data_IF_733855640679
#
_entry.id   IF_733855640679
#
_cell.length_a   1.000
_cell.length_b   1.000
_cell.length_c   1.000
_cell.angle_alpha   90.00
_cell.angle_beta   90.00
_cell.angle_gamma   90.00
#
_symmetry.space_group_name_H-M   'P 1'
#
loop_
_entity.id
_entity.type
_entity.pdbx_description
1 polymer ?
#
# COMPACT_ATOMS: atom_id res chain seq x y z
N UNK A 1 8.35 14.90 -9.00
CA UNK A 1 9.25 14.19 -9.67
C UNK A 1 10.13 15.04 -11.14
N UNK A 2 9.64 15.07 -12.10
CA UNK A 2 10.16 15.98 -13.14
C UNK A 2 11.30 16.82 -12.54
N UNK A 3 11.14 17.78 -11.53
CA UNK A 3 12.27 18.75 -11.02
C UNK A 3 13.10 18.21 -10.13
N UNK A 4 12.99 17.01 -9.55
CA UNK A 4 13.57 16.03 -8.64
C UNK A 4 14.61 15.70 -9.30
N UNK A 5 13.87 15.00 -10.41
CA UNK A 5 14.69 14.11 -11.41
C UNK A 5 15.95 14.82 -11.57
N UNK A 6 15.78 15.90 -12.80
CA UNK A 6 16.14 16.81 -13.41
C UNK A 6 17.95 17.57 -12.13
N UNK A 7 17.27 18.08 -10.63
CA UNK A 7 18.01 17.93 -9.53
C UNK A 7 19.35 17.35 -9.13
N UNK A 8 18.92 15.77 -9.19
CA UNK A 8 19.41 14.64 -9.22
C UNK A 8 20.59 14.23 -10.06
N UNK A 9 19.58 14.39 -11.19
CA UNK A 9 20.93 13.95 -12.88
C UNK A 9 21.64 15.38 -12.61
N UNK A 10 21.65 16.92 -12.45
CA UNK A 10 22.88 17.93 -12.24
C UNK A 10 23.43 17.48 -11.34
N UNK A 11 23.29 17.39 -10.24
CA UNK A 11 23.93 16.80 -9.25
C UNK A 11 24.71 15.55 -9.41
N UNK A 12 24.53 14.63 -9.89
CA UNK A 12 25.52 13.11 -10.23
C UNK A 12 26.36 14.11 -11.42
N UNK A 13 26.14 14.87 -12.31
CA UNK A 13 27.11 15.36 -13.38
C UNK A 13 27.91 16.33 -12.83
N UNK A 14 27.97 16.91 -11.72
CA UNK A 14 28.81 17.93 -11.03
C UNK A 14 29.93 17.23 -10.44
N UNK A 15 29.69 15.99 -9.64
CA UNK A 15 30.23 14.93 -9.07
C UNK A 15 31.03 14.33 -9.65
N UNK A 16 30.52 13.77 -10.86
CA UNK A 16 30.97 12.45 -11.98
C UNK A 16 31.58 13.06 -13.24
N UNK A 17 31.04 14.16 -14.01
CA UNK A 17 31.32 15.18 -15.34
C UNK A 17 30.64 14.66 -16.09
N UNK A 18 30.71 14.89 -17.42
CA UNK A 18 30.22 14.42 -18.59
C UNK A 18 30.22 13.75 -19.08
N UNK A 19 30.81 12.75 -18.85
CA UNK A 19 31.49 11.69 -19.58
C UNK A 19 30.84 9.92 -19.64
N UNK A 20 29.65 10.08 -18.74
CA UNK A 20 28.70 9.15 -18.64
C UNK A 20 27.13 9.30 -19.11
N UNK A 21 27.09 8.53 -20.16
CA UNK A 21 25.50 8.47 -20.88
C UNK A 21 24.27 8.70 -19.75
N UNK A 22 23.76 9.48 -20.11
CA UNK A 22 21.93 9.40 -19.42
C UNK A 22 20.96 9.04 -19.94
N UNK A 23 20.02 7.83 -19.94
CA UNK A 23 18.85 8.15 -20.16
C UNK A 23 17.71 8.43 -19.37
N UNK A 24 17.14 9.32 -19.48
CA UNK A 24 15.93 9.77 -18.72
C UNK A 24 14.55 9.68 -18.43
N UNK A 25 13.83 9.09 -17.59
CA UNK A 25 12.77 9.27 -17.30
C UNK A 25 12.33 9.68 -15.85
N UNK A 26 11.28 10.88 -16.01
CA UNK A 26 10.88 11.35 -15.17
C UNK A 26 9.54 12.41 -14.87
N UNK A 27 8.21 12.52 -15.41
CA UNK A 27 7.31 13.56 -15.57
C UNK A 27 7.25 13.54 -17.08
N UNK A 28 8.04 13.12 -17.70
CA UNK A 28 7.90 13.79 -19.10
C UNK A 28 7.04 13.97 -19.99
N UNK A 29 6.64 15.30 -20.44
CA UNK A 29 5.81 15.36 -21.34
C UNK A 29 6.28 16.15 -22.68
N UNK A 30 5.13 16.64 -23.62
CA UNK A 30 5.81 16.92 -24.80
C UNK A 30 6.57 18.62 -24.50
N UNK A 31 6.00 19.27 -23.33
CA UNK A 31 5.99 20.61 -22.89
C UNK A 31 7.69 21.00 -22.29
N UNK A 32 8.08 19.28 -21.55
CA UNK A 32 9.53 19.76 -21.09
C UNK A 32 10.46 18.43 -21.48
N UNK A 33 9.81 17.80 -22.70
CA UNK A 33 10.84 16.87 -23.60
C UNK A 33 11.78 17.69 -24.09
N UNK A 34 11.87 18.91 -25.10
CA UNK A 34 12.99 19.28 -25.57
C UNK A 34 13.79 19.84 -24.71
N UNK A 35 13.75 20.58 -23.57
CA UNK A 35 14.83 20.43 -22.63
C UNK A 35 15.05 19.13 -22.21
N UNK A 36 14.81 18.31 -21.80
CA UNK A 36 15.41 17.00 -21.88
C UNK A 36 16.45 16.54 -22.69
N UNK A 37 16.29 17.06 -23.91
CA UNK A 37 16.88 16.64 -25.12
C UNK A 37 18.59 17.60 -25.16
N UNK A 38 18.42 18.98 -25.14
CA UNK A 38 19.19 19.79 -24.77
C UNK A 38 20.30 19.07 -23.69
N UNK A 39 19.68 19.19 -22.49
CA UNK A 39 20.70 18.18 -21.53
C UNK A 39 21.26 17.16 -22.08
N UNK A 40 20.83 17.04 -22.72
CA UNK A 40 21.99 15.37 -23.93
C UNK A 40 21.52 14.15 -23.05
N UNK A 41 20.36 14.16 -22.52
CA UNK A 41 19.87 13.20 -22.12
C UNK A 41 19.32 12.30 -23.29
N UNK A 42 19.45 11.12 -23.51
CA UNK A 42 19.45 9.84 -24.71
C UNK A 42 19.59 8.67 -23.92
N UNK A 43 18.19 7.57 -24.20
CA UNK A 43 17.53 8.03 -24.14
C UNK A 43 16.26 8.72 -23.79
N UNK A 44 14.88 9.47 -23.87
CA UNK A 44 14.70 9.87 -22.89
C UNK A 44 12.85 8.77 -23.03
N UNK A 45 12.82 8.56 -22.16
CA UNK A 45 11.30 7.50 -22.04
C UNK A 45 10.16 8.17 -21.27
N UNK A 46 9.07 7.43 -21.26
CA UNK A 46 7.67 8.30 -21.17
C UNK A 46 6.83 7.08 -20.63
N UNK A 47 5.80 7.46 -19.77
CA UNK A 47 4.98 6.42 -19.37
C UNK A 47 3.50 6.98 -18.89
N UNK A 48 3.46 7.82 -17.32
CA UNK A 48 2.40 8.64 -16.96
C UNK A 48 1.91 9.68 -17.95
N UNK A 49 2.44 10.11 -18.89
CA UNK A 49 1.68 10.94 -20.13
C UNK A 49 0.69 10.02 -20.91
N UNK A 50 1.64 8.98 -21.47
CA UNK A 50 1.14 7.69 -22.41
C UNK A 50 -0.26 7.41 -21.60
N UNK A 51 -0.24 7.46 -20.85
CA UNK A 51 -1.43 6.71 -19.98
C UNK A 51 -3.04 7.25 -19.64
N UNK A 52 -2.48 8.65 -19.96
CA UNK A 52 -3.62 9.86 -20.47
C UNK A 52 -4.52 9.68 -21.55
N UNK A 53 -5.19 10.57 -21.68
CA UNK A 53 -6.58 10.70 -23.14
C UNK A 53 -5.39 11.09 -24.05
N UNK A 54 -5.89 10.24 -24.82
CA UNK A 54 -4.93 10.54 -26.60
C UNK A 54 -3.71 9.04 -26.84
N UNK A 55 -3.66 8.22 -25.37
CA UNK A 55 -2.52 7.36 -25.62
C UNK A 55 -1.23 7.39 -26.21
N UNK A 56 -0.83 6.69 -27.20
CA UNK A 56 0.26 7.03 -27.75
C UNK A 56 0.80 8.07 -28.85
N UNK A 57 -1.06 8.69 -29.14
CA UNK A 57 -1.13 9.48 -30.22
C UNK A 57 -0.08 10.76 -29.73
N UNK A 58 -0.47 11.06 -28.57
CA UNK A 58 0.43 12.15 -27.99
C UNK A 58 1.70 11.87 -28.17
N UNK A 59 2.66 11.02 -28.36
CA UNK A 59 4.01 11.23 -28.67
C UNK A 59 4.83 12.05 -29.83
N UNK A 60 3.53 12.43 -30.96
CA UNK A 60 3.19 13.02 -31.93
C UNK A 60 3.47 14.29 -31.39
N UNK A 61 3.16 14.94 -30.49
CA UNK A 61 3.45 16.40 -29.64
C UNK A 61 4.50 16.31 -29.44
N UNK A 62 5.24 15.20 -28.81
CA UNK A 62 6.74 15.07 -28.65
C UNK A 62 7.49 16.04 -29.76
N UNK A 63 7.66 15.10 -30.70
CA UNK A 63 8.01 14.96 -31.99
C UNK A 63 8.25 16.41 -32.55
N UNK A 64 6.75 16.84 -32.42
CA UNK A 64 6.36 18.11 -32.89
C UNK A 64 7.13 19.48 -31.91
N UNK A 65 6.97 19.43 -31.34
CA UNK A 65 7.57 19.92 -29.74
C UNK A 65 9.33 20.15 -29.76
N UNK A 66 9.98 19.13 -29.97
CA UNK A 66 11.54 19.16 -30.21
C UNK A 66 11.39 20.08 -31.39
N UNK A 67 11.16 19.03 -32.64
CA UNK A 67 11.17 19.99 -34.22
C UNK A 67 10.87 21.46 -34.35
N UNK A 68 10.05 22.08 -33.25
CA UNK A 68 9.61 23.62 -33.52
C UNK A 68 10.78 23.77 -32.29
N UNK A 69 11.19 23.49 -31.43
CA UNK A 69 12.73 23.91 -30.67
C UNK A 69 14.07 23.92 -31.50
N UNK A 70 13.72 22.82 -32.32
CA UNK A 70 15.18 23.14 -33.51
C UNK A 70 15.40 24.06 -34.42
N UNK A 71 13.86 23.52 -35.35
CA UNK A 71 13.78 24.91 -36.03
C UNK A 71 14.36 26.51 -35.70
N UNK A 72 14.03 27.19 -34.12
CA UNK A 72 14.27 28.42 -33.96
C UNK A 72 15.84 28.61 -33.69
N UNK A 73 16.25 27.63 -33.68
CA UNK A 73 18.30 27.67 -33.43
C UNK A 73 18.86 26.82 -35.17
N UNK A 74 17.54 26.73 -35.93
CA UNK A 74 18.09 26.20 -36.94
C UNK A 74 18.53 24.47 -37.04
N UNK A 75 18.65 23.79 -36.32
CA UNK A 75 19.30 23.18 -35.79
C UNK A 75 18.74 21.42 -36.80
N UNK A 76 19.72 20.86 -37.36
CA UNK A 76 19.54 19.80 -38.42
C UNK A 76 19.61 18.35 -37.83
N UNK A 77 20.01 18.59 -36.83
CA UNK A 77 20.24 16.88 -35.83
C UNK A 77 20.35 17.28 -34.62
N UNK A 78 19.90 16.33 -33.39
CA UNK A 78 20.04 16.43 -31.96
C UNK A 78 20.67 16.79 -31.93
N UNK A 79 22.24 16.32 -32.14
CA UNK A 79 23.16 17.37 -31.49
C UNK A 79 23.63 18.18 -32.19
N UNK A 80 23.03 18.61 -33.01
CA UNK A 80 23.46 20.52 -33.89
C UNK A 80 22.29 20.93 -32.85
N UNK A 81 21.32 20.35 -32.26
CA UNK A 81 20.34 21.23 -31.38
C UNK A 81 21.21 21.47 -29.95
N UNK A 82 21.49 20.28 -29.47
CA UNK A 82 22.12 20.71 -28.14
C UNK A 82 23.61 21.46 -28.07
N UNK A 83 24.39 21.22 -28.73
CA UNK A 83 25.25 22.28 -29.32
C UNK A 83 24.64 23.90 -29.40
N UNK A 84 24.02 23.50 -30.07
CA UNK A 84 23.27 25.23 -30.23
C UNK A 84 22.65 26.05 -29.25
N UNK A 85 22.24 25.53 -28.62
CA UNK A 85 21.27 25.98 -27.00
C UNK A 85 22.66 26.25 -26.03
N UNK A 86 23.83 25.57 -26.22
CA UNK A 86 25.29 25.57 -25.26
C UNK A 86 25.57 27.04 -25.09
N UNK A 87 25.88 27.76 -24.00
CA UNK A 87 26.90 28.92 -23.72
C UNK A 87 28.05 28.61 -23.92
N UNK A 88 28.64 29.96 -24.78
CA UNK A 88 29.72 29.58 -25.20
C UNK A 88 31.17 28.94 -23.80
N UNK A 89 31.94 28.46 -23.59
CA UNK A 89 32.18 27.90 -25.07
C UNK A 89 32.01 26.87 -24.75
N UNK A 90 30.69 26.10 -24.33
CA UNK A 90 30.81 24.60 -24.44
C UNK A 90 30.36 24.27 -25.65
N UNK A 91 29.79 24.81 -26.73
CA UNK A 91 29.61 24.68 -27.84
C UNK A 91 30.72 23.82 -28.89
N UNK A 92 32.04 22.94 -28.57
CA UNK A 92 32.81 22.22 -29.38
C UNK A 92 32.18 20.59 -29.26
N UNK A 93 31.89 20.42 -28.27
CA UNK A 93 31.24 19.16 -27.41
C UNK A 93 30.15 18.76 -27.49
N UNK A 94 28.96 17.56 -27.34
CA UNK A 94 27.81 17.36 -27.47
C UNK A 94 27.53 17.10 -25.85
N UNK A 95 28.48 16.55 -25.24
CA UNK A 95 28.66 16.08 -23.51
C UNK A 95 28.68 16.93 -22.92
N UNK A 96 29.65 18.36 -22.78
CA UNK A 96 29.85 19.88 -22.31
C UNK A 96 28.86 20.69 -22.58
N UNK A 97 28.61 20.65 -23.74
CA UNK A 97 27.06 21.48 -24.65
C UNK A 97 25.42 20.83 -23.60
N UNK A 98 25.57 19.90 -23.60
CA UNK A 98 24.77 19.39 -22.70
C UNK A 98 24.36 19.24 -21.19
N UNK A 99 25.56 19.60 -20.70
CA UNK A 99 25.75 20.14 -19.19
C UNK A 99 25.53 21.86 -18.77
N UNK A 100 25.88 21.88 -20.00
CA UNK A 100 25.92 24.01 -19.66
C UNK A 100 24.49 24.15 -19.94
N UNK A 101 23.64 23.65 -20.66
CA UNK A 101 22.08 23.75 -20.95
C UNK A 101 21.21 23.43 -19.50
N UNK A 102 21.80 21.81 -19.00
CA UNK A 102 21.50 21.84 -17.81
C UNK A 102 21.68 22.70 -16.81
N UNK A 103 23.20 23.18 -16.58
CA UNK A 103 23.02 24.08 -15.99
C UNK A 103 22.36 25.56 -15.38
N UNK A 104 21.94 26.05 -17.21
CA UNK A 104 20.38 26.77 -17.07
C UNK A 104 19.40 26.10 -16.95
N UNK A 105 18.84 25.34 -17.45
CA UNK A 105 17.67 24.77 -17.48
C UNK A 105 17.21 24.67 -15.97
N UNK A 106 17.57 23.51 -15.35
CA UNK A 106 17.43 22.67 -13.63
C UNK A 106 16.46 23.78 -12.53
N UNK A 107 17.69 25.18 -13.02
CA UNK A 107 17.79 26.14 -11.96
C UNK A 107 16.62 26.71 -12.10
N UNK A 108 15.87 27.17 -13.19
CA UNK A 108 14.48 27.55 -13.68
C UNK A 108 14.03 26.84 -13.38
N UNK A 109 13.72 25.43 -13.42
CA UNK A 109 12.53 24.48 -13.51
C UNK A 109 11.87 24.63 -11.79
N UNK A 110 12.43 24.99 -10.69
CA UNK A 110 11.91 25.55 -9.63
C UNK A 110 11.07 26.58 -9.78
N UNK A 111 11.21 27.49 -9.73
CA UNK A 111 10.85 28.70 -10.57
C UNK A 111 9.25 28.50 -11.34
N UNK A 112 9.35 27.40 -12.03
CA UNK A 112 8.22 27.60 -13.17
C UNK A 112 6.59 27.01 -12.29
N UNK A 113 5.71 27.34 -12.62
CA UNK A 113 4.60 27.05 -11.80
C UNK A 113 3.74 26.02 -12.04
N UNK A 114 4.20 25.61 -13.10
CA UNK A 114 3.95 23.93 -13.73
C UNK A 114 3.90 23.07 -12.77
N UNK A 115 5.12 23.01 -11.78
CA UNK A 115 6.00 22.16 -10.83
C UNK A 115 5.50 22.48 -9.65
N UNK A 116 4.72 23.73 -9.53
CA UNK A 116 4.32 24.33 -7.55
C UNK A 116 3.20 23.23 -7.35
N UNK A 117 3.13 22.43 -6.13
CA UNK A 117 1.87 22.25 -5.48
C UNK A 117 0.52 22.47 -5.51
N UNK A 118 0.59 24.00 -6.12
CA UNK A 118 -0.89 24.25 -6.21
C UNK A 118 -1.66 24.18 -7.54
N UNK A 119 -0.63 24.35 -8.30
CA UNK A 119 -0.90 23.17 -10.23
C UNK A 119 -0.97 22.19 -9.73
N UNK A 120 -0.58 21.41 -8.97
CA UNK A 120 -0.53 19.23 -8.60
C UNK A 120 -1.18 18.97 -7.66
N UNK A 121 -2.03 19.91 -7.14
CA UNK A 121 -3.04 19.69 -5.87
C UNK A 121 -4.54 18.36 -5.67
N UNK A 122 -4.09 17.97 -7.27
CA UNK A 122 -5.78 17.12 -7.26
C UNK A 122 -5.56 15.84 -7.09
N UNK A 123 -6.33 15.57 -6.00
CA UNK A 123 -5.90 14.15 -5.23
C UNK A 123 -6.78 13.14 -6.44
N UNK A 124 -6.49 12.04 -6.65
CA UNK A 124 -6.95 10.63 -6.99
C UNK A 124 -8.83 11.04 -7.27
N UNK A 125 -9.27 10.56 -8.08
CA UNK A 125 -10.69 10.77 -7.89
C UNK A 125 -11.21 9.48 -6.51
N UNK A 126 -11.73 9.53 -5.98
CA UNK A 126 -12.07 8.61 -5.16
C UNK A 126 -13.84 8.45 -4.77
N UNK A 127 -14.59 8.00 -4.50
CA UNK A 127 -16.08 7.57 -3.94
C UNK A 127 -16.32 7.90 -2.59
N UNK A 128 -17.21 8.74 -2.22
CA UNK A 128 -17.56 9.11 -0.70
C UNK A 128 -17.80 7.88 -0.06
N UNK A 129 -16.98 6.90 0.60
CA UNK A 129 -16.53 5.54 0.58
C UNK A 129 -15.27 5.40 1.62
N UNK A 130 -15.50 5.36 3.03
CA UNK A 130 -14.20 4.79 3.86
C UNK A 130 -13.96 3.61 4.12
N UNK A 131 -12.78 2.88 3.96
CA UNK A 131 -12.13 1.79 4.11
C UNK A 131 -12.60 1.40 5.70
N UNK A 132 -12.85 0.18 5.93
CA UNK A 132 -13.27 -0.62 7.44
C UNK A 132 -12.14 -1.57 7.26
N UNK A 133 -11.94 -2.70 8.45
CA UNK A 133 -11.27 -3.74 8.72
C UNK A 133 -11.99 -4.59 7.49
N UNK A 134 -12.91 -4.33 7.55
CA UNK A 134 -13.78 -5.88 6.55
C UNK A 134 -14.51 -4.79 5.48
N UNK A 135 -15.42 -5.95 4.59
CA UNK A 135 -15.97 -5.01 3.62
C UNK A 135 -16.10 -3.58 2.90
N UNK A 136 -14.56 -3.84 1.82
CA UNK A 136 -14.19 -2.84 0.73
C UNK A 136 -15.52 -3.10 -0.34
N UNK A 137 -15.39 -2.21 -1.04
CA UNK A 137 -15.93 -2.57 -2.83
C UNK A 137 -15.38 -3.78 -3.29
N UNK A 138 -14.38 -4.89 -2.92
CA UNK A 138 -13.67 -5.88 -3.31
C UNK A 138 -13.41 -5.73 -4.48
N UNK A 139 -13.02 -4.14 -5.12
CA UNK A 139 -12.67 -4.32 -6.81
C UNK A 139 -11.08 -4.79 -7.23
N UNK A 140 -10.78 -5.44 -6.00
CA UNK A 140 -9.56 -5.86 -6.32
C UNK A 140 -8.22 -5.26 -6.93
N UNK A 141 -8.56 -3.96 -7.07
CA UNK A 141 -7.36 -3.07 -7.73
C UNK A 141 -5.93 -2.96 -6.43
N UNK A 142 -6.28 -3.15 -5.58
CA UNK A 142 -5.22 -3.43 -4.17
C UNK A 142 -3.93 -4.67 -4.83
N UNK A 143 -4.40 -6.14 -5.21
CA UNK A 143 -4.04 -6.20 -5.63
C UNK A 143 -2.72 -6.24 -6.73
N UNK A 144 -3.12 -6.05 -8.00
CA UNK A 144 -2.35 -6.25 -9.11
C UNK A 144 -1.43 -4.75 -9.05
N UNK A 145 -1.49 -3.91 -8.32
CA UNK A 145 -1.03 -2.70 -8.74
C UNK A 145 0.38 -2.86 -7.28
N UNK A 146 -0.22 -3.85 -6.37
CA UNK A 146 1.17 -3.85 -5.29
C UNK A 146 2.25 -4.33 -5.59
N UNK A 147 3.56 -3.17 -6.05
CA UNK A 147 4.72 -4.36 -6.60
C UNK A 147 4.98 -5.14 -5.75
N UNK A 148 4.84 -5.21 -4.53
CA UNK A 148 5.45 -6.08 -3.31
C UNK A 148 4.37 -7.62 -3.40
N UNK A 149 3.68 -7.67 -4.17
CA UNK A 149 2.36 -8.32 -3.77
C UNK A 149 1.78 -8.72 -2.04
N UNK A 150 2.08 -7.77 -1.17
CA UNK A 150 1.69 -6.99 0.09
C UNK A 150 -0.08 -7.34 0.71
N UNK A 151 -0.76 -7.50 -0.59
CA UNK A 151 -2.32 -7.52 -0.45
C UNK A 151 -2.77 -8.88 -0.51
N UNK A 152 -3.64 -9.28 -0.31
CA UNK A 152 -4.46 -10.59 -0.75
C UNK A 152 -5.73 -10.39 0.10
N UNK A 153 -5.87 -12.10 -0.63
CA UNK A 153 -7.83 -12.13 -0.94
C UNK A 153 -8.06 -13.26 0.62
N UNK A 154 -8.62 -12.91 1.17
CA UNK A 154 -9.25 -14.31 2.34
C UNK A 154 -10.96 -14.32 1.66
N UNK A 155 -11.00 -15.65 1.79
CA UNK A 155 -12.63 -16.29 1.03
C UNK A 155 -13.74 -16.04 2.29
N UNK A 156 -13.90 -15.15 3.29
CA UNK A 156 -14.69 -15.31 4.25
C UNK A 156 -15.64 -15.86 4.16
N UNK A 157 -16.74 -15.57 2.65
CA UNK A 157 -17.93 -15.52 2.87
C UNK A 157 -18.90 -15.07 3.24
N UNK A 158 -19.61 -13.92 2.55
CA UNK A 158 -21.02 -13.13 3.27
C UNK A 158 -22.18 -14.16 4.06
N UNK A 159 -21.77 -13.27 5.12
CA UNK A 159 -22.68 -13.88 5.95
C UNK A 159 -23.22 -12.22 7.23
N UNK A 160 -24.60 -13.30 7.92
CA UNK A 160 -25.03 -12.24 8.75
C UNK A 160 -25.59 -12.61 10.03
N UNK A 161 -24.76 -12.62 11.40
CA UNK A 161 -24.72 -13.67 12.31
C UNK A 161 -25.21 -12.40 13.53
N UNK A 162 -26.43 -13.30 14.19
CA UNK A 162 -26.39 -12.39 15.49
C UNK A 162 -25.11 -12.79 16.67
N UNK A 163 -24.80 -11.92 17.07
CA UNK A 163 -23.70 -11.88 18.10
C UNK A 163 -23.85 -11.98 19.61
N UNK A 164 -22.77 -12.54 20.42
CA UNK A 164 -22.84 -12.44 21.92
C UNK A 164 -22.32 -11.53 22.62
N UNK A 165 -22.48 -10.45 23.69
CA UNK A 165 -20.83 -10.50 24.16
C UNK A 165 -21.82 -11.09 26.08
N UNK A 166 -20.59 -11.16 26.91
CA UNK A 166 -20.96 -11.51 27.95
C UNK A 166 -20.69 -10.80 29.44
N UNK A 167 -21.34 -10.58 29.86
CA UNK A 167 -21.49 -9.84 31.48
C UNK A 167 -20.74 -11.02 32.37
N UNK A 168 -19.76 -10.31 33.31
CA UNK A 168 -19.74 -11.16 34.26
C UNK A 168 -20.45 -11.03 35.52
N UNK A 169 -20.43 -12.00 35.88
CA UNK A 169 -21.28 -12.08 37.21
C UNK A 169 -20.17 -11.95 38.76
N UNK A 170 -20.50 -11.65 40.07
CA UNK A 170 -19.56 -11.61 40.88
C UNK A 170 -19.67 -13.57 41.29
N UNK A 171 -21.19 -14.05 41.34
CA UNK A 171 -20.89 -15.47 41.33
C UNK A 171 -19.72 -16.45 40.34
N UNK A 172 -19.12 -15.75 39.49
CA UNK A 172 -18.31 -16.29 38.45
C UNK A 172 -18.79 -16.82 37.32
N UNK A 173 -20.14 -16.31 36.97
CA UNK A 173 -20.48 -16.82 35.73
C UNK A 173 -20.64 -15.70 34.54
N UNK A 174 -20.31 -16.15 33.53
CA UNK A 174 -20.72 -15.00 32.08
C UNK A 174 -22.33 -15.76 31.75
N UNK A 175 -23.13 -14.04 32.00
CA UNK A 175 -24.16 -14.47 31.56
C UNK A 175 -24.46 -14.10 29.70
N UNK A 176 -24.99 -14.51 28.92
CA UNK A 176 -24.65 -13.84 27.30
C UNK A 176 -25.83 -12.42 27.78
N UNK A 177 -25.18 -11.85 26.58
CA UNK A 177 -25.97 -10.13 26.44
C UNK A 177 -25.99 -10.48 24.95
N UNK A 178 -27.13 -10.20 23.97
CA UNK A 178 -27.03 -9.80 22.63
C UNK A 178 -26.28 -8.33 22.19
N UNK A 179 -25.41 -8.88 21.28
CA UNK A 179 -24.88 -7.74 20.97
C UNK A 179 -24.71 -7.68 19.50
N UNK A 180 -24.23 -6.50 18.89
CA UNK A 180 -25.08 -5.92 16.93
C UNK A 180 -24.97 -7.00 16.46
N UNK A 181 -25.47 -7.07 15.75
CA UNK A 181 -25.63 -8.32 14.38
C UNK A 181 -23.91 -8.18 13.77
N UNK A 182 -23.11 -9.22 13.70
CA UNK A 182 -22.05 -9.55 12.48
C UNK A 182 -22.29 -9.59 11.17
N UNK A 183 -22.35 -8.97 10.31
CA UNK A 183 -22.62 -8.79 8.85
C UNK A 183 -20.72 -8.32 7.88
N UNK A 184 -21.11 -9.59 7.45
CA UNK A 184 -19.99 -9.21 6.26
C UNK A 184 -21.23 -9.76 4.89
N UNK A 185 -21.03 -8.36 4.21
CA UNK A 185 -21.52 -8.14 2.85
C UNK A 185 -20.75 -9.01 1.63
N UNK A 186 -19.59 -9.03 1.54
CA UNK A 186 -18.54 -9.36 1.42
C UNK A 186 -17.89 -10.43 0.86
N UNK A 187 -17.93 -11.72 0.08
CA UNK A 187 -17.78 -13.04 0.07
C UNK A 187 -16.12 -12.88 0.11
N UNK A 188 -15.47 -11.55 0.09
CA UNK A 188 -14.07 -12.20 0.25
C UNK A 188 -13.83 -10.71 0.82
N UNK A 189 -12.38 -10.76 1.81
CA UNK A 189 -12.00 -9.93 2.64
C UNK A 189 -10.67 -9.56 1.92
N UNK A 190 -10.03 -8.35 2.00
CA UNK A 190 -8.73 -7.93 1.57
C UNK A 190 -8.11 -7.93 2.80
N UNK A 191 -6.76 -7.96 3.12
CA UNK A 191 -5.95 -8.27 3.74
C UNK A 191 -4.38 -7.39 3.44
N UNK A 192 -3.54 -6.90 4.72
CA UNK A 192 -2.22 -7.11 4.29
C UNK A 192 -1.20 -7.89 4.79
N UNK A 193 -0.01 -7.94 3.88
CA UNK A 193 1.45 -8.80 4.73
C UNK A 193 2.54 -7.61 5.03
N UNK A 194 2.23 -7.32 6.65
CA UNK A 194 3.26 -6.26 6.66
C UNK A 194 4.20 -5.97 6.50
N UNK A 195 5.33 -7.40 6.38
CA UNK A 195 6.49 -7.86 6.29
C UNK A 195 6.63 -7.39 4.69
N UNK A 196 5.91 -7.40 3.88
CA UNK A 196 5.78 -7.08 2.59
C UNK A 196 6.01 -6.11 2.07
N UNK A 197 5.16 -5.12 2.50
CA UNK A 197 4.53 -3.96 2.46
C UNK A 197 5.93 -2.86 2.63
N UNK A 198 6.53 -1.78 2.58
CA UNK A 198 7.25 -1.32 2.14
C UNK A 198 6.31 0.28 2.26
N UNK A 199 4.60 0.23 2.35
CA UNK A 199 3.92 1.54 2.78
C UNK A 199 3.89 2.72 2.09
N UNK A 200 4.30 2.34 0.45
CA UNK A 200 4.73 3.06 -1.22
C UNK A 200 2.92 3.70 -1.20
N UNK A 201 2.02 3.50 -0.39
CA UNK A 201 0.88 3.97 -0.74
C UNK A 201 0.15 3.80 -2.11
N UNK A 202 0.73 3.35 -2.71
CA UNK A 202 0.26 2.75 -4.34
C UNK A 202 -1.39 2.31 -4.05
N UNK A 203 -1.24 1.18 -3.31
CA UNK A 203 -2.62 0.41 -3.22
C UNK A 203 -4.03 1.53 -2.51
N UNK A 204 -3.45 2.74 -2.31
CA UNK A 204 -4.58 3.79 -1.41
C UNK A 204 -4.78 4.50 -2.48
N UNK A 205 -3.89 5.18 -3.25
CA UNK A 205 -3.64 5.83 -4.67
C UNK A 205 -4.84 5.31 -5.98
N UNK A 206 -5.00 4.02 -5.52
CA UNK A 206 -5.58 3.03 -6.50
C UNK A 206 -6.89 2.79 -5.76
N UNK A 207 -7.34 3.00 -4.48
CA UNK A 207 -8.11 2.66 -4.37
C UNK A 207 -9.51 3.43 -3.84
N UNK A 208 -10.92 2.98 -4.67
CA UNK A 208 -11.77 4.10 -5.39
C UNK A 208 -12.29 4.49 -3.64
N UNK A 209 -11.62 3.90 -2.61
CA UNK A 209 -12.14 4.34 -1.38
C UNK A 209 -11.41 5.22 -0.42
N UNK A 210 -11.70 5.90 0.49
CA UNK A 210 -10.65 6.50 1.60
C UNK A 210 -10.03 5.64 2.34
N UNK A 211 -8.85 6.44 3.24
CA UNK A 211 -8.23 5.04 4.24
C UNK A 211 -7.26 4.35 4.20
N UNK A 212 -6.85 3.75 2.50
CA UNK A 212 -5.63 3.11 2.05
C UNK A 212 -6.03 1.48 3.06
N UNK A 213 -5.73 0.55 1.46
CA UNK A 213 -5.91 -1.00 2.21
C UNK A 213 -4.31 -1.49 3.15
N UNK A 214 -3.24 -0.47 2.80
CA UNK A 214 -2.18 -1.11 3.91
C UNK A 214 -2.48 -0.49 5.35
N UNK A 215 -3.70 0.22 5.48
CA UNK A 215 -3.53 0.96 6.85
C UNK A 215 -4.72 0.31 6.92
N UNK A 216 -5.90 0.43 6.74
CA UNK A 216 -7.32 -0.14 7.26
C UNK A 216 -7.38 -1.04 7.47
N UNK A 217 -6.75 -2.51 6.45
CA UNK A 217 -7.07 -3.89 6.32
C UNK A 217 -6.28 -4.75 7.01
N UNK A 218 -6.67 -5.85 7.67
CA UNK A 218 -6.25 -6.74 8.74
C UNK A 218 -4.93 -7.09 8.16
N UNK A 219 -3.56 -6.65 9.33
CA UNK A 219 -2.61 -6.57 9.10
C UNK A 219 -1.88 -7.91 9.34
N UNK A 220 -1.58 -8.59 8.46
CA UNK A 220 -0.76 -10.08 9.11
C UNK A 220 0.80 -9.95 9.13
N UNK A 221 1.50 -10.41 9.82
CA UNK A 221 2.80 -10.26 10.36
C UNK A 221 3.03 -12.08 10.30
N UNK A 222 4.24 -12.28 9.49
CA UNK A 222 5.43 -13.22 9.42
C UNK A 222 5.55 -14.13 10.64
N UNK A 223 6.10 -13.25 11.56
CA UNK A 223 6.56 -13.79 13.20
C UNK A 223 6.04 -13.00 13.88
N UNK A 224 6.52 -13.21 14.80
CA UNK A 224 6.32 -12.25 16.77
C UNK A 224 7.13 -11.50 16.61
N UNK A 225 8.45 -11.70 15.94
CA UNK A 225 9.56 -10.63 16.21
C UNK A 225 8.94 -9.51 15.41
N UNK A 226 8.53 -9.84 14.24
CA UNK A 226 7.62 -8.71 13.48
C UNK A 226 6.93 -8.07 13.94
N UNK A 227 5.68 -8.60 13.87
CA UNK A 227 4.48 -8.29 14.59
C UNK A 227 4.69 -7.61 16.30
N UNK A 228 5.89 -7.58 17.09
CA UNK A 228 6.22 -7.13 18.23
C UNK A 228 6.94 -5.55 17.80
N UNK A 229 7.66 -5.70 16.49
CA UNK A 229 8.38 -4.64 16.23
C UNK A 229 7.28 -2.76 15.75
N UNK A 230 6.50 -3.39 15.18
CA UNK A 230 5.64 -2.72 14.76
C UNK A 230 4.06 -2.80 15.69
N UNK A 231 4.44 -3.23 17.45
CA UNK A 231 3.81 -2.98 17.73
C UNK A 231 2.71 -1.81 18.47
N UNK A 232 2.78 -0.36 17.53
CA UNK A 232 1.88 0.78 17.47
C UNK A 232 1.19 0.26 16.81
N UNK A 233 0.73 -0.51 15.78
CA UNK A 233 -0.45 -1.07 15.13
C UNK A 233 -1.47 -2.06 15.23
N UNK A 234 -2.32 -2.16 15.00
CA UNK A 234 -3.27 -3.44 15.07
C UNK A 234 -2.39 -4.54 13.86
N UNK A 235 -2.76 -6.08 14.45
CA UNK A 235 -2.54 -6.64 13.44
C UNK A 235 -2.69 -7.82 14.07
N UNK A 236 -2.01 -9.29 12.89
CA UNK A 236 -1.94 -10.47 13.74
C UNK A 236 -0.96 -11.13 12.79
N UNK A 237 -0.65 -12.48 13.75
CA UNK A 237 -0.03 -13.10 12.99
C UNK A 237 -0.27 -14.72 13.40
N UNK A 238 0.19 -16.01 12.94
CA UNK A 238 -0.08 -17.43 13.25
C UNK A 238 1.09 -17.91 14.50
N UNK A 239 0.54 -18.19 15.38
CA UNK A 239 1.48 -19.03 16.36
C UNK A 239 1.45 -20.37 15.58
N UNK A 240 0.72 -20.78 15.35
CA UNK A 240 0.92 -22.64 14.53
C UNK A 240 -0.63 -22.23 13.54
N UNK A 241 -0.49 -23.42 12.51
CA UNK A 241 -1.21 -23.33 11.75
C UNK A 241 -3.32 -23.38 12.05
N UNK A 242 -3.22 -23.52 13.33
CA UNK A 242 -4.64 -23.59 13.84
C UNK A 242 -4.70 -22.62 14.87
N UNK A 243 -3.68 -21.58 14.99
CA UNK A 243 -3.63 -20.45 16.44
C UNK A 243 -3.19 -19.20 15.81
N UNK A 244 -4.44 -17.94 15.99
CA UNK A 244 -3.82 -16.44 15.33
C UNK A 244 -3.69 -15.96 16.77
N UNK A 245 -2.72 -14.90 16.90
CA UNK A 245 -2.62 -13.82 17.77
C UNK A 245 -2.65 -12.50 17.18
N UNK A 246 -3.62 -11.68 17.63
CA UNK A 246 -3.77 -10.20 17.20
C UNK A 246 -4.03 -9.63 18.13
N UNK A 247 -3.61 -8.53 17.81
CA UNK A 247 -3.30 -7.14 18.69
C UNK A 247 -5.12 -6.07 17.89
N UNK A 248 -5.63 -5.62 18.68
CA UNK A 248 -7.08 -4.54 18.17
C UNK A 248 -7.12 -3.26 19.58
N UNK A 249 -7.14 -2.57 19.17
CA UNK A 249 -7.53 -1.52 20.09
C UNK A 249 -6.30 -1.68 21.20
N UNK A 250 -5.19 -2.24 21.29
CA UNK A 250 -3.82 -2.06 22.48
C UNK A 250 -4.18 -3.05 22.95
N UNK A 251 -5.21 -4.00 23.18
CA UNK A 251 -5.36 -5.01 23.76
C UNK A 251 -4.88 -6.40 22.88
N UNK A 252 -4.42 -7.29 23.24
CA UNK A 252 -4.00 -8.73 22.83
C UNK A 252 -5.00 -9.85 22.75
N UNK A 253 -5.19 -10.78 21.78
CA UNK A 253 -6.18 -11.77 21.76
C UNK A 253 -5.40 -12.57 21.28
N UNK A 254 -5.81 -14.03 21.45
CA UNK A 254 -5.43 -15.33 20.68
C UNK A 254 -6.83 -16.20 20.52
N UNK A 255 -6.71 -16.81 19.30
CA UNK A 255 -7.86 -17.38 18.42
C UNK A 255 -7.47 -18.69 18.25
N UNK A 256 -7.61 -20.10 18.85
CA UNK A 256 -7.45 -21.15 18.52
C UNK A 256 -8.38 -22.24 17.75
N UNK A 257 -8.11 -22.90 16.78
CA UNK A 257 -9.10 -24.24 16.91
C UNK A 257 -8.48 -25.30 17.28
N UNK A 258 -9.47 -26.14 18.15
CA UNK A 258 -9.32 -27.73 17.72
C UNK A 258 -9.43 -28.42 16.73
N UNK A 259 -8.54 -29.06 16.02
CA UNK A 259 -8.70 -29.57 14.62
C UNK A 259 -10.13 -30.96 14.54
N UNK A 260 -9.59 -31.86 15.81
CA UNK A 260 -10.78 -32.65 15.77
C UNK A 260 -11.75 -32.29 15.74
N UNK A 261 -12.27 -31.59 17.04
CA UNK A 261 -13.41 -31.46 17.91
C UNK A 261 -13.85 -30.00 17.25
N UNK A 262 -13.43 -29.52 16.56
CA UNK A 262 -13.70 -28.00 15.90
C UNK A 262 -14.39 -26.98 17.04
N UNK A 263 -13.86 -27.29 18.27
CA UNK A 263 -14.17 -26.37 19.06
C UNK A 263 -12.70 -25.24 19.23
N UNK A 264 -12.91 -24.02 19.41
CA UNK A 264 -12.45 -22.63 19.89
C UNK A 264 -12.37 -22.49 20.93
N UNK A 265 -10.78 -21.79 21.55
CA UNK A 265 -10.41 -20.91 22.30
C UNK A 265 -10.13 -19.74 22.15
N UNK A 266 -10.80 -18.68 22.63
CA UNK A 266 -10.62 -17.47 22.52
C UNK A 266 -10.14 -16.62 23.77
N UNK A 267 -9.13 -16.13 23.85
CA UNK A 267 -8.72 -15.08 25.14
C UNK A 267 -8.43 -13.91 25.12
N UNK A 268 -8.80 -13.03 25.79
CA UNK A 268 -7.94 -11.80 25.75
C UNK A 268 -7.05 -11.86 26.80
N UNK A 269 -5.65 -11.64 26.35
CA UNK A 269 -4.45 -12.68 26.80
C UNK A 269 -4.78 -11.46 28.35
N UNK A 270 -4.79 -12.77 29.46
CA UNK A 270 -4.29 -12.41 30.31
C UNK A 270 -5.33 -11.82 31.34
N UNK A 271 -6.29 -11.76 31.06
CA UNK A 271 -7.99 -11.49 31.27
C UNK A 271 -8.74 -11.89 31.12
N UNK A 272 -8.87 -12.92 30.03
CA UNK A 272 -10.33 -14.46 30.05
C UNK A 272 -9.79 -15.12 29.06
N UNK A 273 -10.29 -16.35 29.40
CA UNK A 273 -10.28 -17.44 28.42
C UNK A 273 -11.72 -18.14 27.82
N UNK A 274 -12.40 -17.84 26.98
CA UNK A 274 -13.58 -18.74 26.23
C UNK A 274 -13.11 -19.90 25.35
N UNK A 275 -14.33 -20.80 25.90
CA UNK A 275 -14.35 -22.05 25.01
C UNK A 275 -15.50 -21.93 24.12
N UNK A 276 -15.56 -22.03 22.79
CA UNK A 276 -16.77 -22.02 22.15
C UNK A 276 -16.72 -23.04 20.82
N UNK A 277 -18.09 -23.45 20.67
CA UNK A 277 -18.44 -24.65 19.56
C UNK A 277 -18.56 -23.73 18.38
N UNK A 278 -17.85 -24.40 16.99
CA UNK A 278 -18.06 -23.63 16.02
C UNK A 278 -18.92 -22.73 15.19
N UNK A 279 -20.12 -23.19 15.93
CA UNK A 279 -21.76 -22.20 15.78
C UNK A 279 -21.25 -21.05 17.07
N UNK A 280 -20.80 -20.95 17.50
CA UNK A 280 -20.12 -19.70 18.54
C UNK A 280 -20.75 -19.94 20.08
N UNK A 281 -22.21 -20.87 20.20
CA UNK A 281 -22.27 -21.21 21.36
C UNK A 281 -21.01 -21.37 22.33
N UNK A 282 -21.29 -20.71 23.65
CA UNK A 282 -20.47 -20.82 24.80
C UNK A 282 -20.36 -21.77 25.54
N UNK A 283 -19.28 -22.83 25.52
CA UNK A 283 -19.31 -23.84 26.33
C UNK A 283 -18.93 -23.25 27.93
N UNK A 284 -17.45 -22.79 27.87
CA UNK A 284 -16.95 -22.32 29.44
C UNK A 284 -16.09 -20.76 29.09
N UNK A 285 -16.41 -20.64 30.75
CA UNK A 285 -15.37 -19.47 30.72
C UNK A 285 -14.04 -19.50 31.88
N UNK A 286 -13.28 -18.79 31.92
CA UNK A 286 -12.10 -18.29 32.99
C UNK A 286 -11.56 -17.51 33.14
N UNK A 287 -12.13 -16.77 34.33
CA UNK A 287 -10.98 -15.80 34.12
C UNK A 287 -10.04 -15.48 34.95
N UNK A 288 -9.29 -14.52 34.27
CA UNK A 288 -7.39 -15.10 34.92
C UNK A 288 -7.31 -13.67 35.18
N UNK A 289 -8.01 -13.08 35.63
CA UNK A 289 -8.02 -11.59 36.45
C UNK A 289 -8.96 -10.90 37.54
N UNK A 290 -8.76 -10.12 37.79
CA UNK A 290 -9.94 -9.53 38.57
C UNK A 290 -10.92 -8.63 37.59
N UNK A 291 -12.27 -9.39 37.51
CA UNK A 291 -12.96 -8.23 36.58
C UNK A 291 -13.94 -7.70 37.49
N UNK A 292 -14.28 -6.59 37.30
CA UNK A 292 -15.36 -5.52 37.83
C UNK A 292 -16.72 -6.41 38.11
N UNK A 293 -17.84 -6.32 39.17
CA UNK A 293 -18.99 -6.71 38.55
C UNK A 293 -19.86 -6.17 37.67
N UNK A 294 -20.44 -6.75 36.81
CA UNK A 294 -21.16 -6.38 35.63
C UNK A 294 -20.33 -6.22 34.30
N UNK A 295 -18.85 -5.98 34.60
CA UNK A 295 -18.35 -5.91 32.91
C UNK A 295 -18.54 -6.53 31.93
N UNK A 296 -18.71 -5.42 30.70
CA UNK A 296 -19.25 -6.14 29.58
C UNK A 296 -17.87 -6.60 28.85
N UNK A 297 -17.70 -8.02 28.31
CA UNK A 297 -16.77 -8.53 27.77
C UNK A 297 -17.37 -8.38 26.08
N UNK A 298 -16.83 -7.51 25.70
CA UNK A 298 -17.12 -7.35 24.05
C UNK A 298 -16.15 -8.72 23.54
N UNK A 299 -17.08 -9.30 22.45
CA UNK A 299 -16.96 -10.17 21.90
C UNK A 299 -16.46 -9.86 20.29
N UNK A 300 -16.47 -8.63 19.66
CA UNK A 300 -16.50 -8.44 18.43
C UNK A 300 -15.01 -8.94 18.14
N UNK A 301 -13.57 -8.43 19.47
CA UNK A 301 -12.34 -9.38 18.27
C UNK A 301 -12.80 -10.63 18.26
N UNK A 302 -13.13 -11.33 18.90
CA UNK A 302 -13.23 -13.27 18.57
C UNK A 302 -14.03 -13.37 17.52
N UNK A 303 -15.02 -12.54 17.08
CA UNK A 303 -15.77 -12.84 15.75
C UNK A 303 -14.79 -11.79 14.41
N UNK A 304 -14.08 -10.72 14.63
CA UNK A 304 -13.10 -10.63 13.67
C UNK A 304 -11.75 -11.60 13.12
N UNK A 305 -11.73 -12.48 14.74
CA UNK A 305 -10.09 -13.53 14.17
C UNK A 305 -11.13 -14.40 14.00
N UNK A 306 -12.67 -15.10 14.50
CA UNK A 306 -12.84 -15.96 13.73
C UNK A 306 -12.79 -15.57 12.04
N UNK A 307 -13.37 -14.69 11.56
CA UNK A 307 -13.59 -14.17 10.22
C UNK A 307 -12.08 -14.85 9.09
N UNK A 308 -10.73 -13.91 9.89
CA UNK A 308 -9.61 -14.19 9.31
C UNK A 308 -9.42 -15.86 9.71
N UNK A 309 -9.35 -16.54 10.37
CA UNK A 309 -9.01 -17.83 11.05
C UNK A 309 -9.76 -18.56 9.99
N UNK A 310 -11.25 -18.88 10.00
CA UNK A 310 -11.60 -19.83 8.68
C UNK A 310 -11.62 -19.26 7.22
N UNK A 311 -11.21 -18.01 7.48
CA UNK A 311 -11.05 -17.73 6.15
C UNK A 311 -9.83 -18.02 5.25
N UNK A 312 -8.44 -17.86 5.97
CA UNK A 312 -7.31 -18.76 5.83
C UNK A 312 -7.32 -20.25 5.59
N UNK A 313 -8.23 -20.96 7.11
CA UNK A 313 -8.53 -22.21 6.48
C UNK A 313 -9.19 -23.13 5.69
N UNK A 314 -9.85 -22.21 4.95
CA UNK A 314 -10.48 -22.94 3.74
C UNK A 314 -9.16 -23.12 2.73
N UNK A 315 -8.20 -22.92 2.22
CA UNK A 315 -7.28 -22.50 1.50
C UNK A 315 -6.01 -22.90 2.00
N UNK A 316 -5.70 -23.32 3.35
CA UNK A 316 -4.11 -23.29 3.83
C UNK A 316 -3.06 -22.77 2.68
N UNK A 317 -2.77 -24.29 1.68
CA UNK A 317 -1.74 -24.06 0.56
C UNK A 317 -1.19 -22.84 -0.30
N UNK A 318 -3.10 -21.81 -0.22
CA UNK A 318 -2.87 -20.60 -0.95
C UNK A 318 -2.60 -19.68 0.03
N UNK A 319 -2.12 -19.69 1.47
CA UNK A 319 -1.52 -18.54 2.27
C UNK A 319 -0.47 -19.35 2.90
N UNK A 320 0.62 -19.75 2.16
CA UNK A 320 1.74 -20.20 2.74
C UNK A 320 2.93 -19.35 3.53
N UNK A 321 2.86 -17.92 2.64
CA UNK A 321 3.45 -16.67 2.91
C UNK A 321 2.91 -16.31 4.07
N UNK A 322 1.53 -15.85 4.82
CA UNK A 322 1.05 -15.81 6.14
C UNK A 322 1.05 -16.85 6.90
N UNK A 323 1.26 -17.69 6.81
CA UNK A 323 1.13 -19.14 7.49
C UNK A 323 2.37 -20.03 7.06
N UNK A 324 3.74 -19.16 8.07
CA UNK A 324 4.81 -19.77 8.20
C UNK A 324 4.69 -21.13 8.86
N UNK A 325 4.30 -22.59 7.56
CA UNK A 325 4.49 -23.87 8.25
C UNK A 325 6.23 -23.58 8.44
N UNK A 326 6.59 -23.79 9.72
CA UNK A 326 7.62 -23.90 10.10
C UNK A 326 8.68 -25.22 9.23
N UNK A 327 9.49 -24.68 8.61
CA UNK A 327 10.55 -25.94 7.60
C UNK A 327 10.97 -26.97 8.56
N UNK A 328 10.33 -27.96 8.05
CA UNK A 328 9.78 -29.38 8.86
C UNK A 328 11.94 -29.96 8.92
#
# INVERSE_FOLDING_TARGET
LHVISMNAMHWFRSEMGDDFPISFSAGITRHNFPDAVQCNMKPVTVCTDLLKTGGYTRMSGYLKALRDEMEKCGAKTVDDFIIRNAEAPYQAEVARAGVSNEARIVPALVKDPRYHHNTNRKPPKKIDSYLQLFDCLTCNKCLPVCPNGANFSIPAGARSEATFNYRYDQSGYFVPEQGEDFVLEKPAQIANLADFCNECGDCDTYCPEYGGPFIEKPRFFFSKASYEQFSKYDGFYFVDPHCIRGRMGGKEYLLAINPDTRVYLWQEIGRIEFLLKENHNFISGINLCELPDRELIDMRPYYHMRVLLDGILKDPDAYTSVMLRGIR
#
